data_IF_294735417434
#
_entry.id   IF_294735417434
#
_cell.length_a   1.000
_cell.length_b   1.000
_cell.length_c   1.000
_cell.angle_alpha   90.00
_cell.angle_beta   90.00
_cell.angle_gamma   90.00
#
_symmetry.space_group_name_H-M   'P 1'
#
loop_
_entity.id
_entity.type
_entity.pdbx_description
1 polymer ?
#
# COMPACT_ATOMS: atom_id res chain seq x y z
N UNK A 1 28.99 -84.94 1.14
CA UNK A 1 29.14 -83.83 2.03
C UNK A 1 30.65 -83.61 2.61
N UNK A 2 31.33 -82.88 2.26
CA UNK A 2 32.23 -82.31 2.91
C UNK A 2 32.56 -81.63 4.51
N UNK A 3 32.53 -82.09 5.35
CA UNK A 3 32.81 -81.32 6.78
C UNK A 3 33.45 -80.18 6.81
N UNK A 4 32.25 -79.49 7.28
CA UNK A 4 32.96 -77.59 7.60
C UNK A 4 34.11 -78.04 8.54
N UNK A 5 35.26 -77.76 8.44
CA UNK A 5 36.14 -77.55 9.46
C UNK A 5 35.90 -76.81 10.35
N UNK A 6 35.66 -77.15 11.39
CA UNK A 6 35.46 -76.68 13.00
C UNK A 6 35.99 -75.40 13.05
N UNK A 7 37.34 -75.15 12.81
CA UNK A 7 38.49 -73.96 12.73
C UNK A 7 37.79 -73.03 12.14
N UNK A 8 36.92 -72.75 11.11
CA UNK A 8 36.42 -71.64 10.63
C UNK A 8 34.72 -70.89 11.19
N UNK A 9 34.37 -71.80 11.99
CA UNK A 9 33.55 -71.17 12.71
C UNK A 9 33.71 -69.59 13.47
N UNK A 10 34.59 -69.83 14.09
CA UNK A 10 34.83 -68.95 15.37
C UNK A 10 35.05 -67.47 14.31
N UNK A 11 36.01 -67.46 13.25
CA UNK A 11 35.99 -66.05 12.66
C UNK A 11 35.50 -65.36 11.73
N UNK A 12 34.20 -66.47 11.46
CA UNK A 12 33.43 -65.72 11.08
C UNK A 12 32.01 -65.59 11.76
N UNK A 13 31.77 -66.14 12.85
CA UNK A 13 30.82 -65.34 13.57
C UNK A 13 31.22 -64.26 14.15
N UNK A 14 32.77 -63.95 14.37
CA UNK A 14 33.04 -63.01 14.80
C UNK A 14 33.33 -61.62 13.77
N UNK A 15 33.10 -61.94 12.52
CA UNK A 15 33.00 -60.86 11.87
C UNK A 15 31.73 -60.48 11.29
N UNK A 16 30.62 -61.53 11.30
CA UNK A 16 28.74 -61.49 11.61
C UNK A 16 28.72 -60.72 12.56
N UNK A 17 28.99 -60.19 14.03
CA UNK A 17 28.68 -59.85 14.93
C UNK A 17 29.22 -58.43 14.83
N UNK A 18 30.51 -57.93 14.68
CA UNK A 18 31.02 -57.24 14.12
C UNK A 18 30.26 -56.03 13.11
N UNK A 19 30.33 -57.10 12.16
CA UNK A 19 29.38 -56.42 10.77
C UNK A 19 27.64 -55.79 11.64
N UNK A 20 27.14 -56.60 12.18
CA UNK A 20 26.19 -56.37 12.51
C UNK A 20 25.78 -54.82 14.13
N UNK A 21 26.85 -54.85 14.74
CA UNK A 21 27.12 -53.88 15.06
C UNK A 21 27.31 -52.48 14.35
N UNK A 22 28.03 -52.51 13.48
CA UNK A 22 28.62 -51.18 12.17
C UNK A 22 27.49 -51.12 11.62
N UNK A 23 26.77 -52.22 11.07
CA UNK A 23 25.02 -51.34 10.78
C UNK A 23 24.28 -50.69 11.37
N UNK A 24 23.83 -51.44 12.61
CA UNK A 24 23.17 -50.59 13.84
C UNK A 24 23.76 -49.05 14.02
N UNK A 25 25.15 -49.18 14.07
CA UNK A 25 25.96 -47.67 14.44
C UNK A 25 24.97 -46.92 13.47
N UNK A 26 25.62 -47.13 12.13
CA UNK A 26 25.55 -46.68 10.70
C UNK A 26 23.72 -46.40 10.90
N UNK A 27 23.17 -46.98 11.23
CA UNK A 27 21.46 -47.14 10.71
C UNK A 27 21.01 -45.94 12.31
N UNK A 28 21.78 -46.35 13.35
CA UNK A 28 21.15 -44.99 14.09
C UNK A 28 21.86 -43.52 13.92
N UNK A 29 23.13 -43.63 13.69
CA UNK A 29 23.52 -42.12 13.78
C UNK A 29 23.06 -41.51 12.03
N UNK A 30 22.22 -42.16 11.23
CA UNK A 30 21.86 -42.26 10.00
C UNK A 30 20.12 -41.82 10.81
N UNK A 31 19.54 -42.10 11.65
CA UNK A 31 18.31 -41.61 11.91
C UNK A 31 18.28 -40.66 12.93
N UNK A 32 19.46 -40.22 13.47
CA UNK A 32 19.22 -39.24 14.58
C UNK A 32 19.95 -37.97 13.78
N UNK A 33 20.66 -37.85 12.16
CA UNK A 33 21.16 -37.35 11.66
C UNK A 33 19.69 -36.49 10.39
N UNK A 34 18.90 -37.63 10.53
CA UNK A 34 17.75 -37.66 9.88
C UNK A 34 16.97 -36.59 10.53
N UNK A 35 16.62 -37.09 11.22
CA UNK A 35 15.81 -36.14 12.51
C UNK A 35 16.58 -34.58 12.99
N UNK A 36 17.63 -34.75 13.19
CA UNK A 36 17.98 -33.11 13.37
C UNK A 36 17.87 -32.47 12.13
N UNK A 37 18.02 -32.91 10.90
CA UNK A 37 17.98 -32.49 9.52
C UNK A 37 16.39 -32.14 9.60
N UNK A 38 15.40 -32.84 9.60
CA UNK A 38 13.83 -32.38 9.77
C UNK A 38 13.34 -31.25 10.35
N UNK A 39 13.67 -31.44 12.13
CA UNK A 39 13.96 -30.70 12.67
C UNK A 39 14.37 -29.20 12.33
N UNK A 40 15.80 -29.10 12.03
CA UNK A 40 15.95 -28.04 11.69
C UNK A 40 15.24 -27.09 10.15
N UNK A 41 14.85 -28.15 9.26
CA UNK A 41 14.41 -27.59 8.29
C UNK A 41 12.47 -27.19 8.32
N UNK A 42 12.36 -27.58 9.30
CA UNK A 42 11.04 -27.21 9.98
C UNK A 42 11.28 -25.72 10.11
N UNK A 43 11.97 -25.57 11.41
CA UNK A 43 12.45 -24.10 12.07
C UNK A 43 12.88 -23.08 10.81
N UNK A 44 13.75 -23.31 9.91
CA UNK A 44 13.49 -22.73 8.87
C UNK A 44 12.31 -22.42 7.92
N UNK A 45 11.66 -23.26 7.79
CA UNK A 45 10.54 -22.96 7.33
C UNK A 45 9.63 -21.95 7.91
N UNK A 46 9.70 -22.64 9.22
CA UNK A 46 8.70 -21.61 10.15
C UNK A 46 9.65 -20.25 10.36
N UNK A 47 10.35 -19.73 10.29
CA UNK A 47 11.12 -18.56 10.60
C UNK A 47 10.97 -18.34 9.03
N UNK A 48 11.13 -18.25 8.01
CA UNK A 48 10.79 -18.01 6.80
C UNK A 48 9.28 -17.70 6.76
N UNK A 49 8.12 -18.15 7.07
CA UNK A 49 6.81 -18.14 7.17
C UNK A 49 6.40 -16.84 8.40
N UNK A 50 7.08 -16.83 9.21
CA UNK A 50 7.19 -15.52 10.17
C UNK A 50 7.66 -14.60 9.54
N UNK A 51 8.69 -14.27 8.99
CA UNK A 51 9.17 -13.10 8.39
C UNK A 51 8.43 -12.98 7.38
N UNK A 52 7.73 -13.63 6.56
CA UNK A 52 6.40 -13.65 5.53
C UNK A 52 5.25 -12.82 6.20
N UNK A 53 5.15 -13.52 7.02
CA UNK A 53 3.93 -12.59 7.93
C UNK A 53 3.67 -11.63 8.33
N UNK A 54 5.63 -11.24 8.81
CA UNK A 54 5.40 -10.05 9.50
C UNK A 54 5.60 -8.98 8.42
N UNK A 55 6.54 -9.51 7.39
CA UNK A 55 6.54 -8.31 6.06
C UNK A 55 4.68 -8.39 5.39
N UNK A 56 4.32 -9.07 5.52
CA UNK A 56 2.32 -8.32 5.37
C UNK A 56 1.69 -7.92 5.82
N UNK A 57 2.08 -8.02 7.31
CA UNK A 57 1.50 -7.62 8.00
C UNK A 57 1.84 -5.98 8.45
N UNK A 58 3.08 -5.87 7.92
CA UNK A 58 3.95 -4.77 8.05
C UNK A 58 3.49 -3.58 6.79
N UNK A 59 3.02 -4.29 5.60
CA UNK A 59 2.28 -3.63 4.54
C UNK A 59 0.85 -3.19 4.93
N UNK A 60 0.03 -4.00 5.29
CA UNK A 60 -1.08 -3.51 5.41
C UNK A 60 -1.38 -2.64 6.42
N UNK A 61 -0.69 -2.91 7.29
CA UNK A 61 -0.72 -1.58 8.26
C UNK A 61 -0.51 -0.33 7.84
N UNK A 62 0.80 -0.20 6.73
CA UNK A 62 0.93 1.00 6.19
C UNK A 62 -0.13 1.76 5.50
N UNK A 63 -0.33 0.24 4.32
CA UNK A 63 -1.86 0.87 3.36
C UNK A 63 -2.72 1.34 4.02
N UNK A 64 -3.50 0.61 5.47
CA UNK A 64 -4.68 0.61 6.45
C UNK A 64 -4.22 2.05 6.63
N UNK A 65 -3.31 2.49 6.82
CA UNK A 65 -2.87 3.56 7.40
C UNK A 65 -3.23 5.22 7.37
N UNK A 66 -2.85 4.80 5.28
CA UNK A 66 -2.70 5.33 4.28
C UNK A 66 -4.50 5.59 3.62
N UNK A 67 -5.19 4.80 3.44
CA UNK A 67 -6.76 4.88 3.08
C UNK A 67 -7.65 5.35 4.46
N UNK A 68 -7.21 4.90 5.95
CA UNK A 68 -7.65 5.82 6.67
C UNK A 68 -7.21 7.72 6.73
N UNK A 69 -6.22 6.98 6.21
CA UNK A 69 -5.94 9.12 5.49
C UNK A 69 -6.61 9.80 4.63
N UNK A 70 -7.10 9.42 4.14
CA UNK A 70 -7.65 9.25 2.61
C UNK A 70 -8.94 9.84 2.93
N UNK A 71 -10.04 9.03 3.30
CA UNK A 71 -11.26 8.79 3.65
C UNK A 71 -11.10 10.33 4.77
N UNK A 72 -10.58 10.46 5.73
CA UNK A 72 -10.47 11.05 6.75
C UNK A 72 -10.55 12.67 6.20
N UNK A 73 -9.49 12.83 5.31
CA UNK A 73 -9.59 13.65 4.94
C UNK A 73 -10.27 14.47 3.60
N UNK A 74 -10.92 13.30 2.89
CA UNK A 74 -12.12 13.32 2.20
C UNK A 74 -13.46 13.82 3.22
N UNK A 75 -13.83 13.06 4.15
CA UNK A 75 -14.92 14.33 4.70
C UNK A 75 -14.82 15.09 5.45
N UNK A 76 -13.42 15.51 6.04
CA UNK A 76 -13.35 16.76 6.72
C UNK A 76 -12.95 17.74 5.05
N UNK A 77 -12.94 17.20 3.79
CA UNK A 77 -13.06 18.37 3.13
C UNK A 77 -14.40 18.96 2.81
N UNK A 78 -15.24 17.95 2.58
CA UNK A 78 -16.99 18.06 2.67
C UNK A 78 -17.38 19.00 3.46
N UNK A 79 -16.87 18.42 4.67
CA UNK A 79 -17.44 20.03 5.72
C UNK A 79 -16.56 20.81 6.16
N UNK A 80 -15.74 20.99 5.37
CA UNK A 80 -14.89 22.42 5.17
C UNK A 80 -15.28 22.94 4.28
N UNK A 81 -15.57 22.61 3.16
CA UNK A 81 -16.28 23.59 2.47
C UNK A 81 -17.75 24.11 2.53
N UNK A 82 -18.49 23.14 3.16
CA UNK A 82 -19.57 23.93 3.92
C UNK A 82 -19.68 24.63 4.58
N UNK A 83 -18.68 24.61 5.55
CA UNK A 83 -18.46 25.99 6.43
C UNK A 83 -18.12 27.27 5.77
N UNK A 84 -17.05 26.72 4.82
CA UNK A 84 -16.51 27.88 4.18
C UNK A 84 -17.62 28.37 3.37
N UNK A 85 -18.53 27.99 2.57
CA UNK A 85 -19.50 28.70 1.64
C UNK A 85 -20.52 28.76 2.91
N UNK A 86 -21.40 28.77 3.50
CA UNK A 86 -21.81 29.03 4.88
C UNK A 86 -20.96 30.18 5.56
N UNK A 87 -20.11 30.28 5.48
CA UNK A 87 -19.51 31.51 6.06
C UNK A 87 -19.34 32.81 5.44
N UNK A 88 -19.14 32.08 4.19
CA UNK A 88 -18.62 33.47 2.98
C UNK A 88 -20.13 34.15 2.75
N UNK A 89 -21.46 33.16 2.94
CA UNK A 89 -22.71 33.99 2.29
C UNK A 89 -23.49 34.92 3.66
N UNK A 90 -23.00 34.43 4.56
CA UNK A 90 -23.10 34.79 5.74
C UNK A 90 -22.31 36.57 5.93
N UNK A 91 -21.11 36.28 5.80
CA UNK A 91 -20.72 37.42 5.59
C UNK A 91 -20.70 38.24 4.57
N UNK A 92 -21.28 38.34 3.13
CA UNK A 92 -21.85 38.96 2.23
C UNK A 92 -23.73 39.40 2.84
N UNK A 93 -24.38 39.01 3.77
CA UNK A 93 -25.01 39.06 4.33
C UNK A 93 -25.36 40.42 5.09
N UNK A 94 -24.12 39.76 6.39
CA UNK A 94 -23.99 40.89 7.25
C UNK A 94 -23.21 42.21 6.44
N UNK A 95 -22.87 42.31 5.19
CA UNK A 95 -22.17 43.68 4.80
C UNK A 95 -23.41 43.87 4.22
N UNK A 96 -24.11 43.20 3.06
CA UNK A 96 -25.59 43.51 2.67
C UNK A 96 -26.79 44.36 3.16
N UNK A 97 -26.65 44.05 4.64
CA UNK A 97 -27.42 44.41 6.19
C UNK A 97 -26.96 45.36 6.34
N UNK A 98 -25.48 46.06 6.29
CA UNK A 98 -24.67 47.04 7.31
C UNK A 98 -25.20 48.27 6.22
N UNK A 99 -25.14 47.76 4.53
CA UNK A 99 -24.96 48.96 3.61
C UNK A 99 -26.45 49.27 3.62
N UNK A 100 -27.65 48.49 3.64
CA UNK A 100 -28.77 48.68 3.86
C UNK A 100 -29.39 49.82 4.82
N UNK A 101 -28.59 49.17 6.03
CA UNK A 101 -29.31 49.84 6.98
C UNK A 101 -28.45 51.27 7.14
N UNK A 102 -27.64 51.41 6.92
CA UNK A 102 -26.48 52.46 6.84
C UNK A 102 -27.30 53.66 6.04
N UNK A 103 -27.76 53.55 4.62
CA UNK A 103 -28.13 54.04 3.47
C UNK A 103 -29.67 54.24 3.53
N UNK A 104 -30.71 53.80 4.61
CA UNK A 104 -31.96 54.18 5.02
C UNK A 104 -32.11 55.13 5.15
N UNK A 105 -32.79 56.17 4.54
CA UNK A 105 -33.36 57.54 5.24
C UNK A 105 -32.21 58.69 4.60
N UNK A 106 -30.98 58.34 3.53
CA UNK A 106 -30.33 59.05 2.97
C UNK A 106 -30.14 58.49 1.61
N UNK A 107 -30.34 57.61 1.34
CA UNK A 107 -30.39 56.87 -0.41
C UNK A 107 -31.86 56.30 -1.03
N UNK A 108 -31.91 56.41 -2.12
CA UNK A 108 -32.93 55.55 -2.32
C UNK A 108 -32.65 53.86 -2.32
N UNK A 109 -33.63 53.37 -2.37
CA UNK A 109 -33.62 51.75 -2.23
C UNK A 109 -32.78 51.36 -3.60
N UNK A 110 -32.58 51.67 -4.59
CA UNK A 110 -32.01 51.45 -6.04
C UNK A 110 -30.48 51.61 -5.80
N UNK A 111 -30.39 52.99 -4.97
CA UNK A 111 -28.96 53.06 -4.81
C UNK A 111 -28.07 52.47 -3.62
N UNK A 112 -29.03 52.10 -2.91
CA UNK A 112 -28.78 51.11 -1.70
C UNK A 112 -28.27 49.69 -2.49
N UNK A 113 -29.15 49.25 -3.24
CA UNK A 113 -29.28 48.32 -3.93
C UNK A 113 -27.57 47.87 -5.18
N UNK A 114 -27.34 49.12 -5.69
CA UNK A 114 -26.41 49.08 -6.38
C UNK A 114 -25.06 49.61 -5.05
N UNK A 115 -24.91 49.89 -4.07
CA UNK A 115 -24.20 49.57 -3.50
C UNK A 115 -23.91 48.41 -2.91
N UNK A 116 -24.39 48.09 -2.51
CA UNK A 116 -24.24 46.27 -1.96
C UNK A 116 -24.10 45.94 -3.44
N UNK A 117 -24.50 45.44 -4.76
CA UNK A 117 -24.47 44.90 -5.67
C UNK A 117 -22.50 45.10 -6.10
N UNK A 118 -22.24 46.24 -5.89
CA UNK A 118 -21.04 46.38 -6.38
C UNK A 118 -19.85 46.55 -5.16
N UNK A 119 -20.09 46.32 -3.82
CA UNK A 119 -19.26 46.31 -2.82
C UNK A 119 -19.28 44.74 -2.78
N UNK A 120 -19.90 43.72 -3.36
CA UNK A 120 -20.31 42.31 -3.26
C UNK A 120 -19.39 41.69 -4.66
N UNK A 121 -19.39 42.71 -5.67
CA UNK A 121 -18.70 42.07 -6.81
C UNK A 121 -17.56 41.93 -6.98
N UNK A 122 -16.50 42.27 -6.04
CA UNK A 122 -15.14 41.57 -6.58
C UNK A 122 -14.38 41.00 -5.61
N UNK A 123 -15.36 40.51 -4.53
CA UNK A 123 -15.25 39.40 -3.65
C UNK A 123 -14.44 38.05 -4.12
N UNK A 124 -13.83 37.77 -3.87
CA UNK A 124 -12.80 36.36 -4.19
C UNK A 124 -12.62 35.47 -3.45
N UNK A 125 -12.62 34.09 -3.40
CA UNK A 125 -12.06 33.39 -2.52
C UNK A 125 -11.49 32.02 -3.27
N UNK A 126 -10.64 31.19 -2.31
CA UNK A 126 -10.52 30.24 -3.16
C UNK A 126 -9.31 30.50 -4.31
N UNK A 127 -8.76 31.18 -3.71
CA UNK A 127 -7.70 31.61 -5.47
C UNK A 127 -8.38 32.22 -6.61
N UNK A 128 -9.11 32.61 -6.40
CA UNK A 128 -10.36 33.28 -7.03
C UNK A 128 -11.58 32.62 -8.09
N UNK A 129 -11.42 31.70 -7.80
CA UNK A 129 -12.57 30.49 -8.18
C UNK A 129 -14.00 30.85 -7.58
N UNK A 130 -13.70 31.01 -6.41
CA UNK A 130 -15.07 31.07 -5.29
C UNK A 130 -15.71 32.79 -5.49
N UNK A 131 -16.94 33.41 -5.91
CA UNK A 131 -17.48 34.57 -5.77
C UNK A 131 -18.74 34.31 -5.12
N UNK A 132 -18.95 35.28 -5.10
CA UNK A 132 -20.40 35.69 -4.29
C UNK A 132 -21.52 36.17 -6.17
N UNK A 133 -22.96 35.76 -6.12
CA UNK A 133 -23.60 35.94 -6.64
C UNK A 133 -25.03 36.52 -5.93
N UNK A 134 -25.93 37.21 -6.85
CA UNK A 134 -27.32 37.49 -6.10
C UNK A 134 -28.16 37.26 -6.87
N UNK A 135 -29.32 36.60 -6.71
CA UNK A 135 -29.96 36.78 -7.87
C UNK A 135 -31.85 36.99 -6.87
N UNK A 136 -32.90 37.41 -7.18
CA UNK A 136 -34.08 37.68 -7.11
C UNK A 136 -35.21 37.04 -6.63
N UNK A 137 -35.70 36.54 -5.97
CA UNK A 137 -36.87 35.62 -5.67
C UNK A 137 -37.90 35.41 -6.98
N UNK A 138 -38.09 36.37 -7.78
CA UNK A 138 -38.77 37.05 -8.69
C UNK A 138 -38.11 36.47 -10.10
N UNK A 139 -36.93 35.84 -10.09
CA UNK A 139 -36.06 35.20 -11.41
C UNK A 139 -34.96 36.22 -11.92
N UNK A 140 -34.78 37.54 -11.13
CA UNK A 140 -33.41 38.26 -11.94
C UNK A 140 -32.18 38.31 -11.57
N UNK A 141 -31.87 37.93 -12.15
CA UNK A 141 -30.24 37.82 -11.87
C UNK A 141 -29.79 39.22 -11.53
N UNK A 142 -29.02 39.45 -10.52
CA UNK A 142 -28.66 40.43 -9.33
C UNK A 142 -26.99 40.80 -9.89
N UNK A 143 -26.49 39.86 -9.56
CA UNK A 143 -25.00 40.02 -9.77
C UNK A 143 -24.44 38.81 -9.75
N UNK A 144 -23.59 38.36 -10.86
CA UNK A 144 -23.37 36.94 -11.66
C UNK A 144 -21.58 37.52 -12.05
N UNK A 145 -20.49 37.91 -11.41
CA UNK A 145 -19.53 38.01 -11.69
C UNK A 145 -18.36 37.86 -12.65
N UNK A 146 -18.69 36.55 -12.84
CA UNK A 146 -18.27 35.46 -13.97
C UNK A 146 -18.87 35.51 -15.30
N UNK A 147 -20.42 36.04 -15.20
CA UNK A 147 -20.99 36.14 -16.37
C UNK A 147 -22.01 37.55 -16.51
N UNK A 148 -21.30 38.18 -16.49
CA UNK A 148 -21.79 39.49 -16.17
C UNK A 148 -22.99 40.25 -17.45
N UNK A 149 -23.16 39.54 -18.43
CA UNK A 149 -24.03 39.73 -19.30
C UNK A 149 -25.53 39.34 -19.07
N UNK A 150 -25.54 38.24 -18.08
CA UNK A 150 -26.45 37.62 -17.51
C UNK A 150 -27.11 38.08 -16.58
N UNK A 151 -26.43 39.55 -15.88
CA UNK A 151 -27.06 40.40 -15.18
C UNK A 151 -28.25 41.16 -15.71
N UNK A 152 -29.26 41.29 -14.73
CA UNK A 152 -30.60 41.62 -15.33
C UNK A 152 -31.57 40.73 -16.22
N UNK A 153 -30.87 39.71 -16.65
CA UNK A 153 -31.60 38.72 -17.24
C UNK A 153 -33.03 37.95 -15.95
N UNK A 154 -33.49 37.43 -16.92
CA UNK A 154 -34.29 36.24 -16.19
C UNK A 154 -33.92 35.06 -16.25
N UNK A 155 -34.00 34.43 -15.04
CA UNK A 155 -33.27 32.76 -14.83
C UNK A 155 -33.98 32.15 -14.29
N UNK A 156 -35.54 32.37 -14.27
CA UNK A 156 -36.37 31.50 -13.84
C UNK A 156 -36.37 30.01 -14.45
N UNK A 157 -36.52 30.00 -15.57
CA UNK A 157 -36.45 29.21 -16.61
C UNK A 157 -34.84 28.24 -16.57
N UNK A 158 -33.82 29.26 -16.57
CA UNK A 158 -32.94 28.63 -16.54
C UNK A 158 -32.51 26.93 -16.42
N UNK A 159 -31.75 26.39 -16.87
CA UNK A 159 -31.35 24.87 -16.28
C UNK A 159 -30.21 24.79 -16.66
N UNK A 160 -29.49 24.08 -15.87
CA UNK A 160 -28.15 23.13 -16.32
C UNK A 160 -28.42 22.32 -17.39
N UNK A 161 -27.19 21.74 -17.73
CA UNK A 161 -26.86 20.42 -18.87
C UNK A 161 -27.61 19.21 -18.69
N UNK A 162 -27.92 18.86 -17.50
CA UNK A 162 -28.72 17.67 -16.66
C UNK A 162 -30.71 18.06 -17.04
N UNK A 163 -31.02 19.58 -17.00
CA UNK A 163 -32.00 19.92 -17.17
C UNK A 163 -32.83 20.29 -15.83
N UNK A 164 -31.43 20.52 -14.79
CA UNK A 164 -32.03 21.04 -13.47
C UNK A 164 -32.12 23.02 -13.65
N UNK A 165 -33.93 22.69 -12.88
CA UNK A 165 -33.70 24.52 -12.70
C UNK A 165 -33.54 24.97 -11.67
N UNK A 166 -32.18 25.50 -11.81
CA UNK A 166 -31.17 26.06 -10.59
C UNK A 166 -31.66 27.31 -9.89
N UNK A 167 -32.32 28.33 -10.34
CA UNK A 167 -32.70 29.36 -9.49
C UNK A 167 -34.41 29.13 -8.67
N UNK A 168 -35.35 27.90 -9.33
CA UNK A 168 -36.28 27.56 -8.64
C UNK A 168 -35.78 26.75 -7.51
N UNK A 169 -35.11 25.38 -7.43
CA UNK A 169 -34.71 25.14 -6.73
C UNK A 169 -33.99 26.10 -5.19
N UNK A 170 -33.04 26.79 -5.80
CA UNK A 170 -32.82 28.28 -4.45
C UNK A 170 -33.85 28.79 -3.99
N UNK A 171 -34.49 29.52 -4.85
CA UNK A 171 -36.45 30.00 -4.64
C UNK A 171 -36.95 29.28 -3.66
N UNK A 172 -37.11 28.05 -4.08
CA UNK A 172 -37.53 26.62 -2.98
C UNK A 172 -36.75 26.64 -1.46
N UNK A 173 -35.26 26.82 -1.45
CA UNK A 173 -34.52 26.42 -0.41
C UNK A 173 -34.54 27.74 0.45
N UNK A 174 -34.65 28.93 0.27
CA UNK A 174 -34.65 30.06 1.25
C UNK A 174 -35.96 30.49 1.39
N UNK A 175 -37.08 29.90 0.86
CA UNK A 175 -38.25 30.71 1.35
C UNK A 175 -38.71 28.79 2.17
N UNK A 176 -38.84 27.95 1.95
CA UNK A 176 -39.01 26.78 3.09
C UNK A 176 -37.83 27.07 4.69
N UNK A 177 -36.66 27.20 4.11
CA UNK A 177 -35.82 26.78 5.36
C UNK A 177 -34.97 28.10 5.59
N UNK A 178 -35.04 29.53 4.68
CA UNK A 178 -33.91 30.90 5.08
C UNK A 178 -32.97 30.78 4.19
N UNK A 179 -32.10 29.49 4.40
CA UNK A 179 -30.75 29.24 3.74
C UNK A 179 -30.59 27.75 3.74
N UNK A 180 -30.08 27.41 2.61
CA UNK A 180 -29.41 25.85 2.62
C UNK A 180 -28.18 25.65 1.14
N UNK A 181 -28.09 24.56 0.84
CA UNK A 181 -27.36 23.73 -0.02
C UNK A 181 -27.69 23.44 -1.22
N UNK A 182 -27.27 23.72 -2.37
CA UNK A 182 -27.85 23.11 -3.89
C UNK A 182 -26.67 22.73 -4.43
N UNK A 183 -27.12 21.44 -5.00
CA UNK A 183 -25.86 20.99 -6.00
C UNK A 183 -25.86 20.97 -7.77
N UNK A 184 -25.64 21.49 -8.38
CA UNK A 184 -26.06 21.65 -9.19
C UNK A 184 -24.93 21.80 -10.77
N UNK A 185 -24.57 21.88 -11.95
CA UNK A 185 -23.71 22.17 -13.10
C UNK A 185 -23.90 23.45 -13.36
N UNK A 186 -22.51 24.34 -13.32
CA UNK A 186 -22.53 25.93 -13.72
C UNK A 186 -20.96 25.95 -14.45
N UNK A 187 -21.15 26.98 -15.45
CA UNK A 187 -19.85 27.58 -16.36
C UNK A 187 -18.78 28.14 -14.55
N UNK A 188 -17.46 27.52 -15.55
CA UNK A 188 -16.73 28.06 -14.33
C UNK A 188 -15.59 29.39 -14.84
N UNK A 189 -14.92 29.84 -14.00
CA UNK A 189 -14.56 31.36 -13.92
C UNK A 189 -13.43 30.97 -14.94
N UNK A 190 -13.84 31.85 -16.48
CA UNK A 190 -12.83 31.59 -17.61
C UNK A 190 -12.89 30.37 -18.48
N UNK A 191 -13.86 29.50 -18.18
CA UNK A 191 -14.69 28.77 -18.97
C UNK A 191 -15.97 28.63 -18.80
N UNK A 192 -16.26 29.58 -20.25
CA UNK A 192 -18.10 29.41 -20.51
C UNK A 192 -18.48 28.37 -21.43
N UNK A 193 -18.09 27.43 -21.70
CA UNK A 193 -18.21 26.88 -22.82
C UNK A 193 -18.30 25.05 -22.32
N UNK A 194 -18.17 24.69 -20.91
CA UNK A 194 -18.45 23.55 -20.18
C UNK A 194 -19.17 23.68 -19.02
N UNK A 195 -20.47 23.17 -18.66
CA UNK A 195 -20.68 23.08 -16.97
C UNK A 195 -19.76 22.29 -16.20
N UNK A 196 -19.85 22.57 -15.13
CA UNK A 196 -19.16 21.76 -14.31
C UNK A 196 -20.16 21.47 -12.95
N UNK A 197 -20.10 20.79 -11.97
CA UNK A 197 -20.60 20.42 -10.56
C UNK A 197 -19.97 21.25 -10.06
N UNK A 198 -21.12 21.97 -8.90
CA UNK A 198 -21.04 22.81 -8.10
C UNK A 198 -21.86 23.22 -6.60
N UNK A 199 -21.24 23.31 -6.04
CA UNK A 199 -21.87 22.98 -4.59
C UNK A 199 -21.69 24.38 -4.21
N UNK A 200 -23.24 24.81 -4.12
CA UNK A 200 -23.60 26.18 -3.48
C UNK A 200 -24.39 26.40 -2.24
N UNK A 201 -23.86 27.44 -1.26
CA UNK A 201 -24.85 27.84 -0.39
C UNK A 201 -25.21 28.99 -0.54
N UNK A 202 -27.01 29.25 -0.69
CA UNK A 202 -27.39 30.20 -0.61
C UNK A 202 -28.62 30.54 0.75
N UNK A 203 -28.53 31.79 0.52
CA UNK A 203 -29.08 32.38 1.76
C UNK A 203 -30.35 33.48 1.24
N UNK A 204 -31.43 33.68 2.15
CA UNK A 204 -32.57 34.73 1.87
C UNK A 204 -31.60 36.24 2.52
N UNK A 205 -31.96 37.22 1.63
CA UNK A 205 -31.61 38.39 2.33
C UNK A 205 -32.93 39.46 2.04
N UNK A 206 -33.96 39.21 3.24
CA UNK A 206 -35.44 39.66 3.31
C UNK A 206 -34.98 41.20 3.24
N UNK A 207 -34.65 42.11 3.09
CA UNK A 207 -34.36 43.19 3.14
C UNK A 207 -35.12 43.78 1.51
N UNK A 208 -34.68 42.76 0.67
CA UNK A 208 -34.81 43.34 -1.02
C UNK A 208 -35.16 41.47 -1.48
N UNK A 209 -35.60 40.97 -0.87
CA UNK A 209 -35.92 39.39 -1.54
C UNK A 209 -34.57 38.99 -2.53
N UNK A 210 -33.58 39.10 -1.73
CA UNK A 210 -32.88 38.73 -2.72
C UNK A 210 -31.97 37.45 -2.34
N UNK A 211 -31.38 36.42 -2.91
CA UNK A 211 -30.88 35.60 -2.81
C UNK A 211 -29.46 35.45 -2.86
N UNK A 212 -28.54 35.55 -1.46
CA UNK A 212 -27.27 35.61 -1.66
C UNK A 212 -26.56 34.05 -1.72
N UNK A 213 -25.80 33.84 -2.51
CA UNK A 213 -25.14 32.77 -2.95
C UNK A 213 -23.47 32.81 -2.70
N UNK A 214 -23.52 31.75 -2.73
CA UNK A 214 -21.13 30.91 -2.47
C UNK A 214 -21.52 30.13 -3.21
N UNK A 215 -20.43 29.97 -4.36
CA UNK A 215 -20.26 27.90 -4.32
C UNK A 215 -18.60 28.07 -4.75
N UNK A 216 -18.43 26.71 -4.94
CA UNK A 216 -17.29 26.07 -5.00
C UNK A 216 -17.46 24.47 -6.20
N UNK A 217 -16.45 24.61 -7.47
CA UNK A 217 -16.48 23.13 -7.79
C UNK A 217 -16.11 22.57 -7.42
N UNK A 218 -16.42 21.13 -7.23
CA UNK A 218 -16.37 19.94 -6.87
C UNK A 218 -15.14 19.36 -6.83
N UNK A 219 -14.63 19.26 -8.60
CA UNK A 219 -13.50 18.81 -9.21
C UNK A 219 -12.21 19.79 -8.63
N UNK A 220 -12.32 21.06 -8.58
CA UNK A 220 -11.23 22.08 -8.29
C UNK A 220 -11.17 21.34 -6.11
N UNK A 221 -12.09 21.40 -5.78
CA UNK A 221 -12.25 21.31 -4.39
C UNK A 221 -11.42 19.82 -4.19
N UNK A 222 -11.72 18.64 -4.94
CA UNK A 222 -11.13 17.44 -5.35
C UNK A 222 -9.37 17.20 -5.57
N UNK A 223 -9.00 17.95 -6.59
CA UNK A 223 -8.15 18.40 -7.25
C UNK A 223 -7.24 19.37 -5.88
N UNK A 224 -7.49 19.26 -5.10
CA UNK A 224 -7.24 20.19 -4.01
C UNK A 224 -6.73 19.10 -2.56
N UNK A 225 -7.27 18.44 -2.51
CA UNK A 225 -7.54 17.67 -1.76
C UNK A 225 -6.57 15.91 -2.10
N UNK A 226 -6.72 15.88 -3.24
CA UNK A 226 -5.20 14.84 -4.19
C UNK A 226 -3.94 15.73 -4.02
N UNK A 227 -4.25 16.91 -4.69
CA UNK A 227 -2.35 17.46 -3.76
C UNK A 227 -1.96 17.15 -2.67
N UNK A 228 -2.53 17.47 -1.41
CA UNK A 228 -2.62 17.55 -0.02
C UNK A 228 -2.29 15.72 0.18
N UNK A 229 -3.16 14.81 -0.30
CA UNK A 229 -2.62 13.71 0.23
C UNK A 229 -1.56 13.22 -0.57
N UNK A 230 -1.16 13.36 -1.94
CA UNK A 230 0.05 12.93 -2.46
C UNK A 230 1.42 13.53 -1.66
N UNK A 231 1.03 14.78 -1.30
CA UNK A 231 2.13 15.37 -0.01
C UNK A 231 2.50 14.48 1.29
N UNK A 232 0.96 14.13 2.04
CA UNK A 232 1.15 13.26 2.97
C UNK A 232 1.92 11.89 2.91
N UNK A 233 1.34 11.42 1.66
CA UNK A 233 1.64 10.21 1.11
C UNK A 233 3.04 10.22 0.09
N UNK A 234 3.69 11.27 0.10
CA UNK A 234 4.85 11.21 -0.33
C UNK A 234 6.09 11.49 0.71
N UNK A 235 5.29 11.26 2.50
CA UNK A 235 6.17 11.13 3.45
C UNK A 235 6.10 10.88 3.93
N UNK A 236 5.18 9.30 3.84
CA UNK A 236 5.41 8.26 4.34
C UNK A 236 6.62 7.21 4.29
N UNK A 237 7.55 6.87 4.72
CA UNK A 237 8.69 6.21 5.31
C UNK A 237 8.27 4.60 5.61
N UNK A 238 7.95 3.57 5.16
CA UNK A 238 7.26 2.09 5.53
C UNK A 238 9.28 2.30 6.71
N UNK A 239 8.82 1.00 7.51
CA UNK A 239 9.68 0.64 7.74
C UNK A 239 10.89 -0.52 7.08
N UNK A 240 11.89 -0.55 7.08
CA UNK A 240 13.13 -1.53 7.06
C UNK A 240 13.31 -1.14 5.38
N UNK A 241 13.73 0.45 4.74
CA UNK A 241 13.88 0.30 3.71
C UNK A 241 12.74 0.15 2.32
N UNK A 242 11.15 0.60 3.12
CA UNK A 242 10.26 0.05 2.56
C UNK A 242 9.73 1.46 1.40
N UNK A 243 9.24 1.41 0.64
CA UNK A 243 8.64 2.40 -0.49
C UNK A 243 7.00 2.60 -0.35
N UNK A 244 6.59 3.67 -0.08
CA UNK A 244 5.42 3.78 -0.80
C UNK A 244 5.26 5.02 -2.23
N UNK A 245 4.05 4.60 -2.95
CA UNK A 245 3.96 5.31 -4.14
C UNK A 245 2.47 5.03 -4.55
N UNK A 246 2.36 6.00 -5.56
CA UNK A 246 1.17 6.19 -6.31
C UNK A 246 1.21 5.80 -7.84
N UNK A 247 0.43 5.27 -8.45
CA UNK A 247 0.26 5.15 -9.49
C UNK A 247 -1.29 5.80 -10.14
N UNK A 248 -0.97 6.23 -11.21
CA UNK A 248 -2.53 6.98 -11.99
C UNK A 248 -2.31 5.47 -13.26
N UNK A 249 -3.86 5.70 -13.45
CA UNK A 249 -4.13 4.69 -14.63
C UNK A 249 -3.50 4.67 -15.80
N UNK A 250 -2.94 5.46 -16.41
CA UNK A 250 -2.39 6.22 -17.49
C UNK A 250 -0.50 5.54 -17.20
N UNK A 251 -0.16 5.12 -16.14
CA UNK A 251 1.15 4.63 -15.58
C UNK A 251 2.28 5.80 -15.71
N UNK A 252 1.45 6.93 -14.81
CA UNK A 252 1.87 8.29 -14.05
C UNK A 252 2.52 7.64 -12.68
N UNK A 253 3.80 7.93 -12.11
CA UNK A 253 3.77 7.54 -10.75
C UNK A 253 3.78 9.17 -10.11
N UNK A 254 2.85 9.13 -9.21
CA UNK A 254 2.21 11.04 -8.27
C UNK A 254 3.16 11.28 -7.46
N UNK A 255 3.66 10.09 -6.43
CA UNK A 255 3.94 10.47 -5.77
C UNK A 255 5.19 9.37 -4.85
N UNK A 256 6.01 9.91 -4.43
CA UNK A 256 7.15 8.86 -4.28
C UNK A 256 8.40 9.69 -3.39
N UNK A 257 8.97 9.33 -2.03
CA UNK A 257 10.02 9.87 -1.57
C UNK A 257 10.65 9.44 -1.88
N UNK A 258 11.29 8.60 -2.72
CA UNK A 258 12.74 7.93 -3.41
C UNK A 258 11.90 7.17 -4.80
N UNK A 259 11.93 7.57 -6.16
CA UNK A 259 11.98 6.75 -7.10
C UNK A 259 12.72 5.31 -7.24
N UNK A 260 12.06 4.33 -6.54
CA UNK A 260 12.16 2.89 -6.68
C UNK A 260 12.74 2.67 -8.39
N UNK A 261 13.97 1.34 -8.09
CA UNK A 261 14.70 1.21 -9.10
C UNK A 261 13.68 0.57 -10.75
N UNK A 262 12.96 -0.02 -9.72
CA UNK A 262 11.61 -1.00 -10.63
C UNK A 262 10.19 -0.06 -11.31
N UNK A 263 10.63 1.45 -10.88
CA UNK A 263 9.34 2.31 -11.03
C UNK A 263 10.46 3.68 -11.91
N UNK A 264 11.61 3.61 -11.72
CA UNK A 264 12.48 4.39 -12.71
C UNK A 264 11.82 4.91 -14.09
N UNK A 265 11.53 5.74 -14.58
CA UNK A 265 10.68 5.98 -16.22
C UNK A 265 9.23 6.60 -15.70
N UNK A 266 8.31 6.46 -14.09
CA UNK A 266 7.39 6.96 -14.17
C UNK A 266 6.88 8.11 -13.83
N UNK A 267 8.03 9.32 -13.84
CA UNK A 267 7.92 10.92 -13.97
C UNK A 267 8.38 11.55 -15.44
N UNK A 268 6.92 10.47 -16.37
CA UNK A 268 6.97 10.68 -18.08
C UNK A 268 6.04 11.71 -18.32
N UNK A 269 5.70 12.49 -19.47
CA UNK A 269 4.82 12.75 -20.31
C UNK A 269 4.05 11.92 -20.77
N UNK A 270 2.52 11.56 -20.98
CA UNK A 270 1.93 10.54 -21.71
C UNK A 270 2.37 9.97 -22.94
N UNK A 271 3.12 10.97 -23.99
CA UNK A 271 3.44 10.13 -24.99
C UNK A 271 4.65 9.86 -25.03
N UNK A 272 5.75 9.75 -24.20
CA UNK A 272 6.94 8.72 -24.49
C UNK A 272 7.37 7.71 -24.04
N UNK A 273 7.48 6.64 -24.67
CA UNK A 273 8.34 5.22 -24.37
C UNK A 273 6.75 4.32 -23.71
N UNK A 274 7.07 2.89 -23.79
CA UNK A 274 6.25 1.71 -23.24
C UNK A 274 6.44 2.17 -21.98
N UNK A 275 5.15 1.73 -21.05
CA UNK A 275 4.98 1.82 -19.75
C UNK A 275 5.82 0.62 -19.45
N UNK A 276 6.79 0.72 -18.37
CA UNK A 276 7.53 -0.53 -17.69
C UNK A 276 6.74 -1.43 -17.51
N UNK A 277 7.16 -2.65 -17.50
CA UNK A 277 6.55 -3.95 -17.07
C UNK A 277 6.09 -3.86 -15.39
N UNK A 278 7.15 -3.82 -14.65
CA UNK A 278 6.53 -3.14 -12.95
C UNK A 278 5.37 -2.48 -13.12
N UNK A 279 4.97 -1.42 -13.80
CA UNK A 279 3.89 -0.79 -13.80
C UNK A 279 2.87 -0.97 -14.59
N UNK A 280 3.03 -1.89 -15.64
CA UNK A 280 2.01 -2.93 -15.72
C UNK A 280 1.64 -3.86 -15.42
N UNK A 281 2.56 -4.61 -14.21
CA UNK A 281 2.06 -5.50 -13.22
C UNK A 281 1.25 -4.80 -12.12
N UNK A 282 1.23 -3.82 -11.60
CA UNK A 282 0.89 -2.69 -10.66
C UNK A 282 -0.47 -2.64 -11.10
N UNK A 283 -0.55 -2.01 -12.63
CA UNK A 283 -2.09 -1.27 -13.24
C UNK A 283 -3.13 -2.65 -13.11
N UNK A 284 -2.45 -3.74 -13.96
CA UNK A 284 -3.39 -5.25 -14.17
C UNK A 284 -3.68 -5.50 -12.68
N UNK A 285 -2.69 -5.64 -11.62
CA UNK A 285 -3.36 -6.03 -10.26
C UNK A 285 -4.13 -5.54 -9.48
N UNK A 286 -4.33 -3.58 -9.57
CA UNK A 286 -5.18 -2.75 -9.21
C UNK A 286 -6.23 -3.35 -10.23
N UNK A 287 -6.20 -3.66 -11.54
CA UNK A 287 -7.51 -4.02 -12.03
C UNK A 287 -8.33 -5.06 -11.71
N UNK A 288 -7.39 -6.11 -10.98
CA UNK A 288 -7.88 -7.69 -10.08
C UNK A 288 -8.43 -7.32 -9.11
N UNK A 289 -8.49 -5.68 -8.41
CA UNK A 289 -9.15 -5.71 -6.99
C UNK A 289 -7.76 -5.70 -6.29
N UNK A 290 -6.54 -5.56 -6.52
CA UNK A 290 -5.23 -5.29 -5.61
C UNK A 290 -4.48 -6.91 -5.27
N UNK A 291 -3.93 -6.49 -4.13
CA UNK A 291 -3.29 -7.73 -3.27
C UNK A 291 -2.31 -7.97 -3.34
N UNK A 292 -0.87 -8.83 -2.44
CA UNK A 292 0.33 -8.84 -2.54
C UNK A 292 1.09 -9.35 -3.94
N UNK A 293 1.79 -8.77 -4.59
CA UNK A 293 2.80 -9.12 -5.79
C UNK A 293 4.20 -9.06 -5.57
N UNK A 294 5.18 -9.49 -5.83
CA UNK A 294 6.32 -10.18 -5.93
C UNK A 294 6.53 -8.96 -7.48
N UNK A 295 7.37 -8.10 -6.86
CA UNK A 295 8.02 -7.09 -8.08
C UNK A 295 9.75 -7.30 -8.05
N UNK A 296 10.47 -7.08 -9.15
CA UNK A 296 11.40 -7.28 -9.36
C UNK A 296 12.29 -6.21 -9.75
N UNK A 297 13.06 -5.56 -9.22
CA UNK A 297 14.37 -4.38 -9.55
C UNK A 297 15.33 -4.67 -10.64
N UNK A 298 14.62 -4.28 -11.70
CA UNK A 298 16.14 -4.03 -12.74
C UNK A 298 17.14 -3.10 -12.18
N UNK A 299 17.99 -3.64 -11.62
CA UNK A 299 19.18 -3.21 -11.32
C UNK A 299 20.73 -3.72 -12.68
N UNK A 300 20.93 -2.68 -13.64
CA UNK A 300 21.66 -2.72 -14.44
C UNK A 300 22.49 -4.23 -14.03
N UNK A 301 22.93 -4.59 -15.27
CA UNK A 301 23.51 -5.76 -15.68
C UNK A 301 24.74 -6.15 -14.35
N UNK A 302 25.33 -5.97 -13.46
CA UNK A 302 26.30 -6.64 -12.41
C UNK A 302 25.90 -6.75 -10.97
N UNK A 303 24.75 -6.58 -10.53
CA UNK A 303 24.29 -6.80 -9.50
C UNK A 303 22.78 -7.43 -9.12
N UNK A 304 22.27 -8.49 -8.46
CA UNK A 304 21.61 -9.49 -8.13
C UNK A 304 20.02 -8.32 -8.66
N UNK A 305 18.98 -8.66 -9.27
CA UNK A 305 17.79 -7.89 -8.96
C UNK A 305 17.22 -8.38 -7.74
N UNK A 306 16.77 -7.20 -6.77
CA UNK A 306 16.41 -7.05 -5.83
C UNK A 306 14.95 -7.56 -5.87
N UNK A 307 14.13 -8.74 -5.28
CA UNK A 307 13.23 -9.01 -5.18
C UNK A 307 12.27 -8.06 -4.03
N UNK A 308 11.23 -7.64 -4.55
CA UNK A 308 10.37 -7.08 -3.21
C UNK A 308 9.04 -7.47 -2.98
N UNK A 309 8.33 -7.13 -1.95
CA UNK A 309 6.81 -7.95 -1.40
C UNK A 309 5.88 -6.33 -1.45
N UNK A 310 5.12 -6.27 -2.86
CA UNK A 310 4.34 -5.21 -2.80
C UNK A 310 3.02 -5.62 -2.27
N UNK A 311 2.13 -4.66 -1.80
CA UNK A 311 0.77 -4.85 -1.57
C UNK A 311 0.14 -3.55 -2.36
N UNK A 312 -0.65 -3.88 -3.32
CA UNK A 312 -1.20 -3.07 -4.05
C UNK A 312 -2.40 -2.94 -3.60
N UNK A 313 -3.79 -1.71 -4.14
CA UNK A 313 -4.69 -1.49 -3.88
C UNK A 313 -4.78 -0.80 -4.32
N UNK A 314 -6.19 -0.61 -5.36
CA UNK A 314 -7.28 0.48 -6.10
C UNK A 314 -7.56 1.37 -5.30
N UNK A 315 -7.66 2.52 -5.93
CA UNK A 315 -8.68 3.78 -5.72
C UNK A 315 -9.18 4.29 -6.32
N UNK A 316 -10.31 3.72 -7.29
CA UNK A 316 -10.86 3.69 -8.53
C UNK A 316 -11.44 4.98 -8.38
N UNK A 317 -12.37 6.09 -7.12
CA UNK A 317 -12.42 7.24 -7.94
C UNK A 317 -11.77 7.96 -8.51
N UNK A 318 -10.04 7.81 -8.24
CA UNK A 318 -9.12 9.20 -8.44
C UNK A 318 -8.03 8.13 -9.65
N UNK A 319 -8.80 7.34 -10.03
CA UNK A 319 -8.39 6.72 -11.10
C UNK A 319 -6.75 5.82 -10.10
N UNK A 320 -6.35 6.44 -9.34
CA UNK A 320 -5.18 5.66 -8.66
C UNK A 320 -5.22 4.56 -8.22
N UNK A 321 -3.92 3.80 -8.24
CA UNK A 321 -3.57 1.93 -7.40
C UNK A 321 -2.43 2.71 -6.56
N UNK A 322 -2.31 2.42 -5.36
CA UNK A 322 -1.87 2.76 -4.26
C UNK A 322 -0.43 1.14 -3.74
N UNK A 323 0.62 1.96 -3.88
CA UNK A 323 1.36 0.79 -3.38
C UNK A 323 2.64 0.73 -2.34
N UNK A 324 2.09 0.02 -1.54
CA UNK A 324 3.35 -0.35 -0.49
C UNK A 324 4.31 -1.36 -0.84
N UNK A 325 5.71 -1.13 -0.71
CA UNK A 325 6.32 -2.44 -1.37
C UNK A 325 7.79 -2.54 -0.09
N UNK A 326 7.78 -3.82 0.24
CA UNK A 326 9.23 -3.79 1.23
C UNK A 326 10.21 -4.59 0.53
N UNK A 327 11.60 -4.65 1.03
CA UNK A 327 12.70 -5.35 0.27
C UNK A 327 12.40 -7.33 0.63
N UNK A 328 12.10 -8.37 0.17
CA UNK A 328 12.45 -9.66 0.43
C UNK A 328 13.63 -10.16 0.45
N UNK A 329 14.68 -9.31 1.01
CA UNK A 329 15.97 -9.91 1.17
C UNK A 329 15.96 -10.46 3.13
N UNK A 330 15.46 -11.93 2.90
CA UNK A 330 15.73 -12.28 4.30
C UNK A 330 17.24 -11.58 4.75
N UNK A 331 17.29 -11.48 7.00
CA UNK A 331 18.28 -11.47 7.17
C UNK A 331 19.58 -12.21 6.82
N UNK A 332 19.96 -11.46 5.94
CA UNK A 332 21.35 -12.95 5.63
C UNK A 332 21.93 -13.16 6.96
N UNK A 333 22.40 -12.87 7.49
CA UNK A 333 23.34 -13.18 8.87
C UNK A 333 22.55 -14.21 9.27
N UNK A 334 21.34 -14.46 9.53
CA UNK A 334 20.56 -14.89 10.73
C UNK A 334 20.16 -16.59 9.90
N UNK A 335 20.11 -16.56 8.88
CA UNK A 335 19.37 -17.47 7.83
C UNK A 335 20.82 -18.44 7.37
N UNK A 336 21.91 -17.21 6.96
CA UNK A 336 23.67 -17.84 6.56
C UNK A 336 24.19 -18.41 7.75
N UNK A 337 24.32 -17.98 9.06
CA UNK A 337 24.49 -18.41 10.17
C UNK A 337 24.08 -19.72 10.72
N UNK A 338 22.75 -19.79 10.37
CA UNK A 338 22.10 -20.83 10.96
C UNK A 338 21.92 -22.34 9.68
N UNK A 339 22.64 -21.77 8.61
CA UNK A 339 22.63 -22.72 8.10
C UNK A 339 23.74 -23.28 7.79
N UNK A 340 25.38 -22.51 7.92
CA UNK A 340 26.48 -22.79 8.45
C UNK A 340 26.21 -23.57 9.70
N UNK A 341 25.91 -23.33 10.85
CA UNK A 341 26.04 -23.61 11.74
C UNK A 341 25.52 -25.18 11.84
N UNK A 342 24.76 -25.42 10.96
CA UNK A 342 24.20 -27.00 10.86
C UNK A 342 25.27 -28.09 9.90
N UNK A 343 25.39 -27.25 8.91
CA UNK A 343 26.85 -27.69 8.41
C UNK A 343 27.95 -28.03 9.14
N UNK A 344 27.90 -27.26 10.14
CA UNK A 344 29.44 -27.60 11.13
C UNK A 344 29.33 -28.74 11.91
N UNK A 345 27.62 -28.48 12.34
CA UNK A 345 26.70 -29.80 13.34
C UNK A 345 26.90 -31.14 12.46
N UNK A 346 26.39 -31.18 11.75
CA UNK A 346 26.44 -32.54 10.53
C UNK A 346 27.96 -33.07 10.82
N UNK A 347 28.68 -32.64 10.01
CA UNK A 347 30.20 -32.73 9.22
C UNK A 347 30.77 -33.26 10.77
N UNK A 348 30.64 -32.52 12.03
CA UNK A 348 30.88 -33.01 13.03
C UNK A 348 30.68 -34.25 13.92
N UNK A 349 29.43 -34.41 13.51
CA UNK A 349 28.78 -36.04 13.98
C UNK A 349 29.20 -37.06 12.98
N UNK A 350 29.10 -36.21 11.69
CA UNK A 350 29.78 -37.99 10.49
C UNK A 350 30.85 -38.03 10.96
N UNK A 351 32.10 -37.04 11.51
CA UNK A 351 33.58 -37.10 12.14
C UNK A 351 33.21 -38.50 13.03
N UNK A 352 32.58 -37.70 14.09
CA UNK A 352 32.16 -38.68 15.80
C UNK A 352 32.19 -40.30 15.24
N UNK A 353 30.96 -40.41 14.00
CA UNK A 353 30.23 -41.81 13.87
C UNK A 353 31.51 -42.45 13.13
N UNK A 354 32.12 -41.85 11.99
CA UNK A 354 33.58 -42.44 11.38
C UNK A 354 34.28 -42.92 12.25
N UNK A 355 35.09 -42.35 13.42
CA UNK A 355 35.58 -42.49 14.10
C UNK A 355 35.29 -43.91 15.12
N UNK A 356 34.06 -43.90 15.34
CA UNK A 356 33.71 -44.81 16.58
C UNK A 356 33.77 -45.92 15.37
N UNK A 357 33.01 -46.07 13.83
CA UNK A 357 33.45 -47.17 12.92
C UNK A 357 35.16 -47.54 12.87
N UNK A 358 35.32 -46.82 13.00
CA UNK A 358 36.84 -47.38 12.65
C UNK A 358 37.48 -47.66 13.86
N UNK A 359 37.50 -47.46 15.31
CA UNK A 359 37.59 -48.17 16.66
C UNK A 359 37.23 -49.20 16.39
N UNK A 360 35.96 -49.43 16.18
CA UNK A 360 35.31 -50.94 16.27
C UNK A 360 35.57 -51.63 15.45
N UNK A 361 36.17 -51.13 13.68
CA UNK A 361 36.96 -52.33 13.18
C UNK A 361 37.92 -52.72 13.64
N UNK A 362 38.79 -51.38 13.75
CA UNK A 362 40.18 -52.01 14.45
C UNK A 362 40.24 -53.04 16.10
N UNK A 363 39.34 -52.77 16.62
CA UNK A 363 39.07 -53.26 18.01
C UNK A 363 38.69 -54.78 17.51
N UNK A 364 37.80 -55.03 16.47
CA UNK A 364 37.52 -56.24 16.18
C UNK A 364 38.61 -57.36 15.40
N UNK A 365 39.47 -56.32 14.29
CA UNK A 365 40.57 -56.97 14.01
C UNK A 365 41.51 -56.82 14.76
N UNK A 366 41.57 -56.42 15.73
CA UNK A 366 42.71 -57.09 17.01
C UNK A 366 42.45 -58.01 17.87
N UNK A 367 40.57 -58.79 17.85
CA UNK A 367 40.87 -59.27 18.95
C UNK A 367 40.64 -60.68 18.09
N UNK A 368 40.32 -60.20 16.45
CA UNK A 368 40.49 -61.34 15.73
C UNK A 368 41.91 -61.91 15.54
N UNK A 369 43.38 -61.68 15.24
CA UNK A 369 44.27 -61.78 15.51
C UNK A 369 44.30 -62.27 16.83
N UNK A 370 44.20 -61.82 17.66
CA UNK A 370 44.79 -62.48 19.38
C UNK A 370 44.07 -63.89 19.24
N UNK A 371 42.68 -64.07 18.64
CA UNK A 371 42.21 -64.95 19.12
C UNK A 371 42.60 -66.01 18.06
N UNK A 372 43.17 -65.94 17.29
CA UNK A 372 43.74 -66.43 16.27
C UNK A 372 45.24 -66.85 16.18
N UNK A 373 46.18 -65.97 17.36
CA UNK A 373 47.06 -66.19 18.28
C UNK A 373 47.34 -67.08 18.74
N UNK A 374 46.07 -67.21 20.00
CA UNK A 374 45.85 -67.96 21.17
C UNK A 374 45.09 -69.68 20.90
N UNK A 375 44.34 -69.42 20.02
CA UNK A 375 44.16 -71.21 18.83
C UNK A 375 45.36 -71.75 18.29
N UNK A 376 46.29 -71.34 17.74
CA UNK A 376 47.22 -71.68 17.48
C UNK A 376 48.03 -71.90 17.99
N UNK A 377 48.71 -71.31 20.01
CA UNK A 377 49.52 -71.65 20.61
C UNK A 377 49.06 -72.75 21.25
N UNK A 378 47.42 -72.83 21.53
CA UNK A 378 46.96 -73.71 22.15
C UNK A 378 47.03 -75.25 21.09
N UNK A 379 46.62 -75.21 20.25
CA UNK A 379 47.10 -76.35 19.10
C UNK A 379 48.49 -76.52 18.81
N UNK A 380 49.24 -76.10 18.98
CA UNK A 380 51.03 -76.27 19.38
C UNK A 380 50.71 -77.04 20.79
N UNK A 381 50.68 -76.79 21.79
CA UNK A 381 50.67 -77.24 22.94
C UNK A 381 49.96 -78.94 23.51
N UNK A 382 48.32 -78.66 22.16
CA UNK A 382 47.83 -80.18 22.29
C UNK A 382 48.44 -81.45 21.34
N UNK A 383 49.52 -80.51 20.30
CA UNK A 383 49.89 -81.59 19.55
C UNK A 383 51.59 -81.70 20.22
N UNK A 384 52.08 -81.00 20.93
CA UNK A 384 53.03 -81.43 21.93
C UNK A 384 53.09 -83.05 23.09
N UNK A 385 51.66 -82.53 23.77
CA UNK A 385 50.82 -83.74 24.26
C UNK A 385 50.57 -84.82 23.94
N UNK A 386 50.62 -85.22 22.47
CA UNK A 386 50.25 -86.50 22.11
C UNK A 386 51.51 -86.81 21.16
N UNK A 387 52.59 -86.50 20.97
CA UNK A 387 53.85 -86.75 20.46
C UNK A 387 55.06 -87.54 22.00
#
# INVERSE_FOLDING_TARGET
>A
MKPIREGAIGPLAFLATGGLIAILLVSLSSFFISRQYRELAGRVQQAEAEFMAARRQSLENEMTRARSHIRKARDRMDQRLRLELSGQVRKAKAVARSLWEAGRGTLSDAQIQVLIRESLRDVRFNNGRGYIFIDHIDGACVLLPILPWLEGADLWDNQDDTGHFILREFVQIVLERGEGFSSYRWYGPGDSDVMREKLSFVGLFEPLDWIIGAGEYLEDAEARLQRRVLEFLGEIRPEEAGVFFVVRGDGAVLATPETPGYVRGGNRSPDSDPIPESIRTILSAGAEGGGFRRLREARGAEDGSETHLALIQPLPDWDWTLVASLPLKPPERGFAEARSALAAKVWRQIGVAALFLLLGLGGALALAVFLHRAIRLRAADYRERLA
#
